data_IF_890475347995
#
_entry.id   IF_890475347995
#
_cell.length_a   1.000
_cell.length_b   1.000
_cell.length_c   1.000
_cell.angle_alpha   90.00
_cell.angle_beta   90.00
_cell.angle_gamma   90.00
#
_symmetry.space_group_name_H-M   'P 1'
#
loop_
_entity.id
_entity.type
_entity.pdbx_description
1 polymer ?
#
# COMPACT_ATOMS: atom_id res chain seq x y z
N UNK A 1 -23.53 -19.94 -17.38
CA UNK A 1 -23.40 -18.71 -17.37
C UNK A 1 -24.71 -17.97 -16.35
N UNK A 2 -24.07 -17.74 -15.45
CA UNK A 2 -24.18 -17.11 -14.26
C UNK A 2 -23.49 -17.50 -13.13
N UNK A 3 -22.57 -17.23 -12.18
CA UNK A 3 -22.33 -17.33 -11.18
C UNK A 3 -22.20 -16.11 -10.33
N UNK A 4 -23.44 -15.58 -9.64
CA UNK A 4 -23.26 -14.64 -8.97
C UNK A 4 -22.29 -14.65 -8.27
N UNK A 5 -21.97 -15.82 -7.19
CA UNK A 5 -20.90 -16.24 -6.09
C UNK A 5 -19.60 -15.43 -6.87
N UNK A 6 -18.91 -15.97 -7.44
CA UNK A 6 -17.65 -15.78 -8.21
C UNK A 6 -17.72 -14.49 -8.72
N UNK A 7 -18.74 -14.13 -8.94
CA UNK A 7 -18.70 -12.70 -9.57
C UNK A 7 -18.31 -11.41 -8.80
N UNK A 8 -19.02 -11.92 -7.60
CA UNK A 8 -18.99 -10.41 -6.46
C UNK A 8 -18.21 -11.01 -5.87
N UNK A 9 -17.05 -12.47 -5.49
CA UNK A 9 -16.05 -12.53 -4.64
C UNK A 9 -14.63 -11.25 -5.25
N UNK A 10 -15.17 -12.06 -6.89
CA UNK A 10 -14.02 -10.99 -7.85
C UNK A 10 -14.56 -9.62 -7.62
N UNK A 11 -15.08 -9.35 -7.27
CA UNK A 11 -15.49 -7.26 -6.94
C UNK A 11 -14.80 -7.13 -5.78
N UNK A 12 -14.84 -8.12 -4.32
CA UNK A 12 -14.76 -8.06 -3.31
C UNK A 12 -13.08 -8.45 -3.43
N UNK A 13 -12.33 -9.32 -4.02
CA UNK A 13 -10.75 -9.49 -4.33
C UNK A 13 -10.27 -7.88 -4.80
N UNK A 14 -11.08 -7.74 -5.76
CA UNK A 14 -10.55 -6.35 -6.69
C UNK A 14 -10.50 -5.04 -5.54
N UNK A 15 -11.78 -4.57 -4.78
CA UNK A 15 -11.69 -4.02 -3.51
C UNK A 15 -10.60 -4.50 -2.67
N UNK A 16 -10.19 -5.32 -1.96
CA UNK A 16 -9.27 -5.49 -1.27
C UNK A 16 -7.59 -5.21 -2.11
N UNK A 17 -7.50 -5.42 -3.20
CA UNK A 17 -6.64 -5.12 -3.97
C UNK A 17 -6.20 -3.68 -3.81
N UNK A 18 -7.31 -3.01 -4.58
CA UNK A 18 -7.10 -1.74 -4.53
C UNK A 18 -6.68 -1.12 -3.51
N UNK A 19 -7.06 -1.45 -2.24
CA UNK A 19 -6.78 -0.96 -1.31
C UNK A 19 -5.87 -1.72 -0.42
N UNK A 20 -4.69 -2.40 -1.16
CA UNK A 20 -3.27 -2.81 -0.58
C UNK A 20 -1.95 -1.58 -0.31
N UNK A 21 -1.54 -1.85 0.56
CA UNK A 21 -0.49 -0.90 1.02
C UNK A 21 0.46 -0.83 0.28
N UNK A 22 0.92 -2.11 -0.31
CA UNK A 22 1.93 -2.33 -0.98
C UNK A 22 1.62 -1.37 -2.74
N UNK A 23 0.86 -1.86 -3.01
CA UNK A 23 -0.03 -0.87 -4.47
C UNK A 23 0.01 0.76 -4.53
N UNK A 24 -0.41 0.91 -3.08
CA UNK A 24 -1.03 2.38 -3.16
C UNK A 24 0.36 3.51 -3.35
N UNK A 25 1.22 2.83 -2.39
CA UNK A 25 2.39 3.78 -2.09
C UNK A 25 3.32 3.58 -2.89
N UNK A 26 3.18 2.94 -3.56
CA UNK A 26 4.60 3.26 -4.89
C UNK A 26 4.09 4.64 -5.81
N UNK A 27 2.78 5.12 -5.83
CA UNK A 27 2.72 6.36 -6.67
C UNK A 27 1.82 7.01 -5.75
N UNK A 28 2.36 7.10 -4.50
CA UNK A 28 1.53 8.23 -3.89
C UNK A 28 2.96 8.76 -3.02
N UNK A 29 3.92 7.99 -2.82
CA UNK A 29 5.45 9.05 -2.24
C UNK A 29 5.98 10.12 -1.95
N UNK A 30 6.09 11.07 -1.04
CA UNK A 30 6.62 12.53 -1.52
C UNK A 30 8.06 12.03 -1.76
N UNK A 31 8.13 13.14 -2.13
CA UNK A 31 9.64 13.20 -2.66
C UNK A 31 10.63 13.53 -1.08
N UNK A 32 11.60 13.07 -0.84
CA UNK A 32 12.76 12.70 0.18
C UNK A 32 12.87 14.36 0.63
N UNK A 33 12.41 14.95 2.00
CA UNK A 33 12.92 15.97 2.26
C UNK A 33 14.06 16.50 2.73
N UNK A 34 14.71 17.53 2.54
CA UNK A 34 16.18 17.48 3.36
C UNK A 34 16.36 17.50 4.36
N UNK A 35 17.00 16.78 5.00
CA UNK A 35 17.72 16.07 5.81
C UNK A 35 17.09 14.83 6.66
N UNK A 36 16.64 14.67 7.66
CA UNK A 36 16.17 13.02 7.80
C UNK A 36 14.36 12.97 8.12
N UNK A 37 14.15 11.98 7.50
CA UNK A 37 12.83 11.25 7.37
C UNK A 37 12.91 10.63 8.34
N UNK A 38 11.79 11.21 9.22
CA UNK A 38 10.82 10.26 10.16
C UNK A 38 9.46 9.91 9.60
N UNK A 39 9.12 8.21 10.00
CA UNK A 39 7.76 8.30 9.29
C UNK A 39 7.13 7.28 10.98
N UNK A 40 5.74 8.04 11.15
CA UNK A 40 5.24 7.95 12.21
C UNK A 40 4.15 7.09 11.48
N UNK A 41 3.78 5.69 12.24
CA UNK A 41 2.67 4.76 11.96
C UNK A 41 2.02 5.06 13.05
N UNK A 42 0.24 4.58 12.75
CA UNK A 42 -0.95 4.73 14.01
C UNK A 42 -1.99 4.09 13.41
N UNK A 43 -2.41 3.09 14.23
CA UNK A 43 -3.24 2.28 14.00
C UNK A 43 -3.53 0.79 13.70
N UNK A 44 -4.39 -0.07 13.60
CA UNK A 44 -4.12 -1.42 13.67
C UNK A 44 -3.74 -1.72 12.43
N UNK A 45 -3.22 -1.84 11.30
CA UNK A 45 -2.36 -1.90 9.72
C UNK A 45 -1.07 -1.35 10.31
N UNK A 46 -0.47 -0.75 11.11
CA UNK A 46 0.68 0.12 10.87
C UNK A 46 1.69 -0.59 10.28
N UNK A 47 2.00 -1.50 11.25
CA UNK A 47 2.95 -2.39 10.64
C UNK A 47 3.21 -3.11 9.36
N UNK A 48 1.87 -3.09 8.42
CA UNK A 48 1.97 -3.79 7.44
C UNK A 48 2.38 -2.73 6.84
N UNK A 49 1.97 -1.10 6.87
CA UNK A 49 2.16 -0.38 6.30
C UNK A 49 3.41 0.12 5.99
N UNK A 50 4.30 0.38 7.43
CA UNK A 50 5.38 0.38 8.01
C UNK A 50 6.51 -0.22 7.10
N UNK A 51 6.01 -1.48 7.14
CA UNK A 51 6.76 -2.82 5.71
C UNK A 51 6.61 -2.29 4.13
N UNK A 52 5.65 -2.39 4.02
CA UNK A 52 5.34 -2.13 2.49
C UNK A 52 6.06 -0.95 2.22
N UNK A 53 5.79 0.83 3.26
CA UNK A 53 6.64 2.12 2.83
C UNK A 53 8.12 1.92 2.83
N UNK A 54 8.86 0.98 3.56
CA UNK A 54 10.46 0.98 3.23
C UNK A 54 10.38 0.35 2.20
N UNK A 55 9.88 -0.48 1.46
CA UNK A 55 10.40 -1.32 0.05
C UNK A 55 9.78 -0.53 -0.70
N UNK A 56 8.83 0.31 -0.38
CA UNK A 56 8.92 1.27 -1.54
C UNK A 56 9.62 2.55 -1.29
N UNK A 57 10.08 3.07 -0.24
CA UNK A 57 10.46 4.35 -0.42
C UNK A 57 12.36 3.76 -0.85
N UNK A 58 12.94 2.44 -0.54
CA UNK A 58 14.19 1.63 -1.10
C UNK A 58 13.93 1.93 -2.21
N UNK A 59 12.38 1.33 -3.26
CA UNK A 59 11.93 1.36 -4.82
C UNK A 59 11.92 2.26 -5.23
N UNK A 60 11.93 3.36 -5.06
CA UNK A 60 11.86 5.05 -4.70
C UNK A 60 13.08 5.57 -5.45
N UNK A 61 14.36 5.28 -4.78
CA UNK A 61 16.04 5.25 -5.02
C UNK A 61 16.07 6.43 -3.55
N UNK A 62 14.73 6.37 -2.77
CA UNK A 62 14.86 6.88 -1.82
C UNK A 62 15.73 6.70 -0.10
N UNK A 63 16.80 6.51 -0.07
CA UNK A 63 17.86 5.68 1.00
C UNK A 63 19.16 5.65 0.56
#
# INVERSE_FOLDING_TARGET
MNDPRAFLTGLFDAAIAAADPARILLGNLPTPPAGRTIVIGAGKGVAQLAAAFEDAWKAAGHG
#
